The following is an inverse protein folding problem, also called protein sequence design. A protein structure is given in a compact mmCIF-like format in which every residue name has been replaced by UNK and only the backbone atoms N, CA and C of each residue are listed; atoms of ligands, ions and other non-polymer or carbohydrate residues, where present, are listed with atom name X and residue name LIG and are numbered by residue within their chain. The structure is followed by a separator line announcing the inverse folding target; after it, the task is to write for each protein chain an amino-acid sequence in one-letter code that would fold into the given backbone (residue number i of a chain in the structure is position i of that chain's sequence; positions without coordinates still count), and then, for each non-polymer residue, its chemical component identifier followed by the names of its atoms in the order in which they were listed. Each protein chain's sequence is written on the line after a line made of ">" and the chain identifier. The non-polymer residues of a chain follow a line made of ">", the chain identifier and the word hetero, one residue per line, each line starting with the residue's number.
data_IF_893553765590
#
_entry.id   IF_893553765590
#
_cell.length_a   1.000
_cell.length_b   1.000
_cell.length_c   1.000
_cell.angle_alpha   90.00
_cell.angle_beta   90.00
_cell.angle_gamma   90.00
#
_symmetry.space_group_name_H-M   'P 1'
#
loop_
_entity.id
_entity.type
_entity.pdbx_description
1 polymer ?
#
# COMPACT_ATOMS: atom_id res chain seq x y z
N UNK A 1 31.35 11.85 -1.96
CA UNK A 1 29.95 11.76 -1.72
C UNK A 1 28.85 12.31 -2.05
N UNK A 2 27.84 11.58 -2.05
CA UNK A 2 26.57 11.85 -2.70
C UNK A 2 26.33 13.23 -1.71
N UNK A 3 25.35 13.94 -2.63
CA UNK A 3 24.87 15.43 -1.89
C UNK A 3 23.13 15.21 -2.04
N UNK A 4 22.32 14.45 -2.76
CA UNK A 4 21.50 13.89 -2.69
C UNK A 4 20.79 12.15 -3.04
N UNK A 5 19.78 11.96 -2.69
CA UNK A 5 19.24 11.01 -2.56
C UNK A 5 17.81 11.20 -2.64
N UNK A 6 17.51 10.37 -3.98
CA UNK A 6 15.93 10.14 -4.59
C UNK A 6 14.95 8.85 -4.42
N UNK A 7 14.27 8.69 -3.37
CA UNK A 7 13.44 7.21 -3.06
C UNK A 7 12.01 7.70 -4.05
N UNK A 8 12.18 6.83 -4.63
CA UNK A 8 10.89 6.44 -5.73
C UNK A 8 10.00 5.18 -5.32
N UNK A 9 9.18 5.40 -4.98
CA UNK A 9 8.26 4.46 -4.53
C UNK A 9 6.84 4.09 -5.35
N UNK A 10 6.80 2.93 -6.17
CA UNK A 10 5.75 2.95 -6.90
C UNK A 10 4.38 1.88 -5.77
N UNK A 11 3.81 2.50 -5.71
CA UNK A 11 2.64 2.03 -4.92
C UNK A 11 1.79 1.17 -5.78
N UNK A 12 1.55 0.29 -5.01
CA UNK A 12 0.81 -1.29 -5.70
C UNK A 12 1.52 -2.11 -6.40
N UNK A 13 3.30 -1.77 -6.13
CA UNK A 13 3.73 -2.75 -7.18
C UNK A 13 4.77 -3.96 -6.71
N UNK A 14 4.50 -5.41 -6.56
CA UNK A 14 5.00 -6.14 -5.51
C UNK A 14 5.78 -7.27 -6.83
N UNK A 15 6.82 -8.10 -6.28
CA UNK A 15 7.92 -8.45 -7.10
C UNK A 15 7.54 -9.99 -6.16
N UNK A 16 6.71 -10.28 -5.94
CA UNK A 16 6.27 -11.89 -5.16
C UNK A 16 5.81 -11.08 -3.78
N UNK A 17 5.29 -12.34 -3.16
CA UNK A 17 4.81 -12.33 -1.57
C UNK A 17 5.96 -12.06 -0.64
N UNK A 18 5.86 -11.59 1.01
CA UNK A 18 6.29 -11.98 1.52
C UNK A 18 6.21 -13.39 2.66
N UNK A 19 7.28 -13.57 3.37
CA UNK A 19 7.39 -14.69 4.17
C UNK A 19 6.13 -14.60 5.12
N UNK A 20 5.43 -13.45 5.46
CA UNK A 20 4.27 -13.69 6.36
C UNK A 20 2.49 -13.48 5.75
N UNK A 21 3.12 -13.44 4.22
CA UNK A 21 1.45 -13.25 3.17
C UNK A 21 0.67 -14.03 4.23
N UNK A 22 0.83 -15.11 4.36
CA UNK A 22 -0.31 -16.05 4.90
C UNK A 22 -1.41 -15.50 5.67
N UNK A 23 -0.45 -14.22 7.08
CA UNK A 23 -1.43 -13.48 7.64
C UNK A 23 -2.22 -12.91 7.33
N UNK A 24 -2.32 -12.61 6.14
CA UNK A 24 -3.04 -11.47 5.57
C UNK A 24 -3.49 -11.81 4.29
N UNK A 25 -3.76 -13.32 4.08
CA UNK A 25 -4.22 -13.78 2.91
C UNK A 25 -3.91 -13.24 1.50
N UNK A 26 -2.58 -12.96 1.48
CA UNK A 26 -1.53 -12.29 0.50
C UNK A 26 -0.64 -13.65 -0.60
N UNK A 27 -1.07 -14.97 0.19
CA UNK A 27 -0.08 -15.68 -0.52
C UNK A 27 -0.14 -15.75 -1.97
N UNK A 28 0.77 -16.16 -2.67
CA UNK A 28 1.06 -16.37 -4.34
C UNK A 28 1.07 -14.76 -5.06
N UNK A 29 0.64 -13.60 -4.00
CA UNK A 29 0.55 -12.38 -4.66
C UNK A 29 1.81 -11.97 -5.56
N UNK A 30 1.97 -11.79 -6.76
CA UNK A 30 2.92 -11.31 -7.12
C UNK A 30 2.56 -10.13 -8.80
N UNK A 31 2.37 -9.53 -8.48
CA UNK A 31 1.88 -8.00 -9.34
C UNK A 31 2.92 -8.27 -11.01
N UNK A 32 3.89 -7.75 -10.86
CA UNK A 32 4.58 -8.16 -12.33
C UNK A 32 4.43 -9.72 -12.75
N UNK A 33 5.14 -10.39 -12.32
CA UNK A 33 4.60 -11.83 -13.03
C UNK A 33 3.45 -11.79 -13.30
N UNK A 34 2.41 -11.69 -12.50
CA UNK A 34 1.12 -12.07 -13.06
C UNK A 34 0.21 -10.73 -14.42
N UNK A 35 0.83 -9.54 -14.19
CA UNK A 35 0.73 -8.81 -15.50
C UNK A 35 1.36 -9.45 -16.11
N UNK A 36 2.55 -9.47 -16.59
CA UNK A 36 3.23 -10.09 -17.88
C UNK A 36 2.67 -11.63 -17.96
N UNK A 37 1.82 -12.23 -17.58
CA UNK A 37 1.57 -13.86 -17.95
C UNK A 37 0.22 -13.21 -18.43
N UNK A 38 -0.36 -12.68 -18.51
CA UNK A 38 -1.97 -12.06 -18.71
C UNK A 38 -1.54 -10.91 -20.09
N UNK A 39 -0.49 -10.15 -20.30
CA UNK A 39 -0.30 -9.61 -21.32
C UNK A 39 0.76 -9.65 -22.05
N UNK A 40 1.38 -10.19 -21.67
CA UNK A 40 2.56 -11.05 -22.43
C UNK A 40 3.86 -9.96 -21.81
N UNK A 41 5.29 -10.09 -22.52
CA UNK A 41 6.65 -9.40 -22.38
C UNK A 41 6.44 -7.92 -21.75
N UNK A 42 6.27 -7.11 -20.00
CA UNK A 42 6.72 -6.29 -19.52
C UNK A 42 7.62 -5.40 -20.62
N UNK A 43 7.40 -4.21 -20.92
CA UNK A 43 7.96 -3.06 -21.53
C UNK A 43 8.83 -1.98 -20.90
N UNK A 44 9.48 -2.25 -20.02
CA UNK A 44 10.15 -1.07 -19.04
C UNK A 44 11.90 -1.44 -19.30
N UNK A 45 12.64 -1.14 -20.31
CA UNK A 45 13.82 -1.19 -20.28
C UNK A 45 14.66 -0.74 -19.80
N UNK A 46 14.48 0.46 -19.20
CA UNK A 46 15.08 1.26 -17.92
C UNK A 46 15.32 0.69 -16.75
N UNK A 47 14.13 0.05 -16.36
CA UNK A 47 14.05 -0.81 -14.77
C UNK A 47 14.39 -2.26 -15.11
N UNK A 48 14.50 -2.73 -16.50
CA UNK A 48 15.42 -4.15 -16.69
C UNK A 48 16.90 -3.99 -16.59
N UNK A 49 17.17 -2.78 -17.16
CA UNK A 49 18.72 -2.36 -17.32
C UNK A 49 19.43 -1.96 -15.51
N UNK A 50 18.08 -1.32 -15.03
CA UNK A 50 18.71 -1.46 -13.47
C UNK A 50 18.86 -2.65 -12.58
N UNK A 51 17.95 -4.04 -13.46
CA UNK A 51 18.11 -5.30 -12.73
C UNK A 51 16.59 -5.90 -12.14
N UNK A 52 15.61 -5.39 -12.64
CA UNK A 52 14.09 -5.32 -12.15
C UNK A 52 14.02 -6.83 -13.02
N UNK A 53 14.31 -7.71 -13.77
CA UNK A 53 14.02 -8.80 -14.03
C UNK A 53 15.02 -10.23 -13.29
N UNK A 54 16.01 -9.59 -12.34
CA UNK A 54 16.56 -10.15 -11.49
C UNK A 54 16.12 -10.65 -10.28
N UNK A 55 15.17 -9.49 -10.28
CA UNK A 55 14.16 -10.05 -8.82
C UNK A 55 12.53 -9.93 -9.20
N UNK A 56 12.15 -9.61 -10.30
CA UNK A 56 10.73 -9.73 -10.81
C UNK A 56 10.76 -10.98 -11.30
N UNK A 57 9.71 -11.92 -11.23
CA UNK A 57 8.89 -12.74 -11.89
C UNK A 57 8.34 -12.17 -13.66
N UNK A 58 9.54 -11.71 -14.48
CA UNK A 58 8.66 -11.42 -15.73
C UNK A 58 10.27 -11.53 -16.48
N UNK A 59 9.68 -11.18 -18.68
CA UNK A 59 10.84 -11.90 -19.00
C UNK A 59 12.07 -10.90 -19.31
N UNK A 60 13.26 -11.83 -19.00
CA UNK A 60 14.91 -11.43 -19.03
C UNK A 60 15.07 -10.54 -19.80
N UNK A 61 16.32 -9.92 -19.32
CA UNK A 61 16.56 -8.40 -20.56
C UNK A 61 17.94 -9.15 -20.74
N UNK A 62 18.29 -8.85 -22.07
CA UNK A 62 19.65 -9.59 -22.65
C UNK A 62 20.92 -8.44 -22.84
N UNK A 63 20.57 -7.43 -21.95
CA UNK A 63 22.02 -6.24 -21.92
C UNK A 63 22.11 -6.24 -20.59
N UNK A 64 24.04 -5.85 -20.58
CA UNK A 64 24.28 -5.81 -18.81
C UNK A 64 23.74 -5.02 -18.10
N UNK A 65 23.38 -5.54 -16.99
CA UNK A 65 22.80 -4.51 -15.61
C UNK A 65 23.84 -3.62 -15.44
N UNK A 66 23.05 -2.04 -15.51
CA UNK A 66 24.17 -1.09 -15.25
C UNK A 66 23.34 -0.65 -13.90
N UNK A 67 22.57 -1.21 -12.95
CA UNK A 67 22.17 -1.09 -11.80
C UNK A 67 22.53 -2.13 -10.55
N UNK A 68 21.98 -1.46 -9.38
CA UNK A 68 22.16 -2.62 -8.03
C UNK A 68 20.72 -2.71 -7.88
N UNK A 69 20.65 -3.96 -7.79
CA UNK A 69 18.88 -4.74 -7.16
C UNK A 69 19.01 -5.60 -6.12
N UNK A 70 18.14 -5.64 -5.57
CA UNK A 70 18.19 -6.57 -4.54
C UNK A 70 16.69 -6.84 -3.76
N UNK A 71 16.10 -7.94 -2.73
CA UNK A 71 15.13 -7.38 -2.39
C UNK A 71 14.93 -7.56 -0.88
N UNK A 72 14.39 -6.60 -0.12
CA UNK A 72 14.38 -6.28 1.56
C UNK A 72 12.85 -7.05 1.67
N UNK A 73 13.33 -8.28 3.15
CA UNK A 73 12.01 -8.60 4.04
C UNK A 73 11.47 -7.10 4.69
N UNK A 74 10.35 -6.98 4.74
CA UNK A 74 10.27 -6.10 5.76
C UNK A 74 10.28 -6.93 7.25
N UNK A 75 10.48 -5.85 8.69
CA UNK A 75 10.11 -6.22 9.39
C UNK A 75 9.27 -5.95 10.80
N UNK A 76 8.73 -4.74 10.36
CA UNK A 76 7.72 -4.54 10.35
C UNK A 76 6.35 -5.41 10.52
N UNK A 77 5.38 -5.66 11.86
CA UNK A 77 4.68 -6.61 12.07
C UNK A 77 3.19 -6.20 11.41
N UNK A 78 2.84 -4.98 10.77
CA UNK A 78 1.39 -4.32 10.35
C UNK A 78 2.21 -4.53 8.80
N UNK A 79 0.84 -4.84 8.04
CA UNK A 79 0.29 -4.38 6.55
C UNK A 79 -0.61 -3.10 6.27
N UNK A 80 0.30 -1.97 6.15
CA UNK A 80 -0.05 -1.10 5.69
C UNK A 80 1.18 0.37 5.40
N UNK A 81 0.53 1.34 4.83
CA UNK A 81 1.28 1.81 4.08
C UNK A 81 2.44 2.80 4.91
N UNK A 82 1.96 3.18 6.16
CA UNK A 82 2.01 4.34 7.25
C UNK A 82 3.58 3.08 7.69
N UNK A 83 3.54 2.00 7.99
CA UNK A 83 4.59 0.95 8.68
C UNK A 83 5.20 0.95 7.49
N UNK A 84 4.86 0.60 6.08
CA UNK A 84 5.94 0.69 5.50
C UNK A 84 6.75 1.71 5.19
N UNK A 85 6.04 2.91 4.84
CA UNK A 85 6.94 3.98 4.78
C UNK A 85 7.96 4.49 5.97
N UNK A 86 7.48 3.93 7.21
CA UNK A 86 8.14 4.20 8.35
C UNK A 86 9.19 3.35 8.40
N UNK A 87 9.25 2.17 7.77
CA UNK A 87 9.93 1.45 7.90
C UNK A 87 11.18 1.89 6.81
N UNK A 88 11.40 2.09 5.90
CA UNK A 88 11.87 2.63 5.19
C UNK A 88 12.69 3.51 5.56
N UNK A 89 12.54 4.82 6.11
CA UNK A 89 12.84 5.64 6.93
C UNK A 89 13.48 5.48 8.20
N UNK A 90 13.57 4.15 8.54
CA UNK A 90 14.65 3.64 9.69
C UNK A 90 13.69 3.44 10.79
N UNK A 91 12.58 3.14 10.59
CA UNK A 91 11.70 3.16 11.81
C UNK A 91 10.63 1.45 11.96
N UNK A 92 10.77 0.91 11.70
CA UNK A 92 10.20 -0.48 11.74
C UNK A 92 9.22 -0.13 13.32
N UNK A 93 7.67 -0.44 12.72
CA UNK A 93 6.65 -0.73 13.53
C UNK A 93 6.23 -2.14 13.76
N UNK A 94 6.79 -2.57 15.51
CA UNK A 94 6.55 -3.53 15.78
C UNK A 94 5.42 -3.87 16.24
N UNK A 95 4.66 -2.75 16.87
CA UNK A 95 3.14 -3.11 17.04
C UNK A 95 2.31 -2.53 16.35
N UNK A 96 1.67 -3.39 15.49
CA UNK A 96 0.77 -3.03 14.35
C UNK A 96 -0.38 -2.18 14.47
N UNK A 97 -0.92 -1.31 13.80
CA UNK A 97 -1.75 -0.41 14.11
C UNK A 97 -3.24 -0.51 14.05
N UNK A 98 -4.04 -0.64 15.34
CA UNK A 98 -5.40 -1.12 15.47
C UNK A 98 -6.04 -1.18 13.79
N UNK A 99 -7.02 -2.58 13.57
CA UNK A 99 -7.62 -2.28 12.36
C UNK A 99 -9.72 -2.47 12.95
N UNK A 100 -10.45 -1.76 12.63
CA UNK A 100 -11.80 -1.63 12.50
C UNK A 100 -12.69 -2.09 11.12
N UNK A 101 -12.72 -3.54 11.18
CA UNK A 101 -13.53 -3.88 10.29
C UNK A 101 -15.12 -3.75 10.09
N UNK A 102 -15.66 -3.65 11.60
CA UNK A 102 -16.78 -3.20 11.45
C UNK A 102 -16.48 -1.44 11.93
N UNK A 103 -16.31 -0.55 11.19
CA UNK A 103 -15.99 0.74 12.03
C UNK A 103 -15.64 1.01 13.48
N UNK A 104 -15.49 1.95 13.49
CA UNK A 104 -15.04 2.66 14.82
C UNK A 104 -15.96 1.84 15.90
N UNK A 105 -15.26 1.76 17.03
CA UNK A 105 -16.20 1.86 18.39
C UNK A 105 -16.76 3.10 18.36
N UNK A 106 -18.44 2.65 19.19
CA UNK A 106 -19.28 3.89 19.17
C UNK A 106 -18.93 4.46 20.03
N UNK A 107 -18.17 4.37 21.36
CA UNK A 107 -17.68 5.40 22.13
C UNK A 107 -16.70 6.17 21.47
N UNK A 108 -16.25 5.79 20.67
CA UNK A 108 -14.97 6.61 19.98
C UNK A 108 -15.73 7.57 19.43
N UNK A 109 -16.71 7.49 18.69
CA UNK A 109 -17.79 7.93 17.31
C UNK A 109 -18.61 9.10 18.21
N UNK A 110 -19.22 7.87 19.52
CA UNK A 110 -19.88 9.18 20.37
C UNK A 110 -19.06 11.18 21.01
N UNK A 111 -17.58 10.04 22.01
CA UNK A 111 -16.77 11.53 22.12
C UNK A 111 -16.49 12.23 20.84
N UNK A 112 -16.03 11.92 19.33
CA UNK A 112 -16.11 12.49 18.48
C UNK A 112 -16.88 13.07 17.98
N UNK A 113 -18.35 13.50 18.32
CA UNK A 113 -19.18 13.98 18.16
C UNK A 113 -19.69 14.94 19.26
N UNK A 114 -19.54 14.83 20.72
CA UNK A 114 -19.32 15.58 21.29
C UNK A 114 -18.87 16.52 21.43
N UNK A 115 -17.34 16.22 20.79
CA UNK A 115 -16.14 17.01 20.85
C UNK A 115 -16.25 18.32 19.88
N UNK A 116 -16.83 17.57 18.80
CA UNK A 116 -16.53 18.05 17.42
C UNK A 116 -17.90 18.66 17.27
N UNK A 117 -19.16 18.76 17.83
CA UNK A 117 -20.33 19.55 16.99
C UNK A 117 -21.03 18.76 15.96
N UNK A 118 -20.26 17.61 15.82
CA UNK A 118 -20.57 16.86 14.28
C UNK A 118 -21.21 15.92 14.23
N UNK A 119 -22.15 15.37 13.24
CA UNK A 119 -22.49 13.64 13.38
C UNK A 119 -21.51 13.77 12.30
N UNK A 120 -21.52 12.38 12.01
CA UNK A 120 -20.72 11.44 11.11
C UNK A 120 -21.59 10.89 10.10
N UNK A 121 -21.18 10.80 8.52
CA UNK A 121 -21.71 9.73 7.80
C UNK A 121 -20.95 8.20 7.44
N UNK A 122 -21.52 7.34 7.27
CA UNK A 122 -20.43 5.97 6.73
C UNK A 122 -20.33 5.66 8.42
N UNK A 123 -18.97 5.53 8.75
CA UNK A 123 -18.29 4.67 9.64
C UNK A 123 -18.01 3.27 9.52
N UNK A 124 -17.49 2.42 8.26
CA UNK A 124 -17.60 1.34 7.61
C UNK A 124 -16.10 1.40 6.66
N UNK A 125 -16.01 0.33 6.65
CA UNK A 125 -14.75 -0.17 5.81
C UNK A 125 -15.61 -0.30 4.57
N UNK A 126 -14.51 0.74 3.65
CA UNK A 126 -15.13 0.95 1.72
C UNK A 126 -14.10 1.28 1.12
N UNK A 127 -13.74 1.21 -0.12
CA UNK A 127 -13.25 2.09 -0.78
C UNK A 127 -13.47 3.20 -1.04
N UNK A 128 -12.67 4.20 -0.72
CA UNK A 128 -12.24 5.85 -0.82
C UNK A 128 -13.17 6.33 -1.73
N UNK A 129 -12.91 5.93 -3.12
CA UNK A 129 -13.84 6.18 -4.27
C UNK A 129 -15.36 5.59 -3.98
N UNK A 130 -15.80 4.76 -3.68
CA UNK A 130 -16.85 4.10 -3.35
C UNK A 130 -17.84 5.04 -2.26
N UNK A 131 -17.10 4.66 -0.85
CA UNK A 131 -18.14 5.71 -0.10
C UNK A 131 -17.82 7.34 -0.65
N UNK A 132 -16.81 7.87 -0.98
CA UNK A 132 -17.40 9.11 -1.71
C UNK A 132 -18.53 9.33 -2.43
N UNK A 133 -18.12 8.25 -3.60
CA UNK A 133 -19.87 8.27 -4.53
C UNK A 133 -21.13 8.04 -4.07
N UNK A 134 -21.17 7.40 -2.89
CA UNK A 134 -22.22 7.05 -1.76
C UNK A 134 -22.69 8.29 -1.07
N UNK A 135 -21.54 8.76 -0.15
CA UNK A 135 -21.87 9.65 0.34
C UNK A 135 -21.73 10.60 0.38
N UNK A 136 -20.78 11.35 -0.90
CA UNK A 136 -20.57 12.59 -0.80
C UNK A 136 -21.02 13.84 -0.93
N UNK A 137 -22.81 13.77 -1.83
CA UNK A 137 -23.93 14.59 -1.86
C UNK A 137 -24.06 14.99 -0.45
N UNK A 138 -24.70 13.85 0.03
CA UNK A 138 -24.83 14.52 1.71
C UNK A 138 -24.00 15.18 2.41
N UNK A 139 -22.63 14.48 2.11
CA UNK A 139 -21.87 15.55 2.96
C UNK A 139 -21.39 16.56 2.43
N UNK A 140 -21.81 17.17 1.55
CA UNK A 140 -21.90 18.41 0.67
C UNK A 140 -23.00 19.17 1.70
N UNK A 141 -24.45 18.71 1.49
CA UNK A 141 -25.45 19.22 1.90
C UNK A 141 -25.38 19.28 3.22
N UNK A 142 -24.77 18.39 3.96
CA UNK A 142 -25.02 18.47 5.47
C UNK A 142 -23.79 18.92 6.27
N UNK A 143 -22.56 18.88 5.66
CA UNK A 143 -21.47 19.63 6.37
C UNK A 143 -20.98 18.11 7.21
N UNK A 144 -21.18 16.93 7.66
CA UNK A 144 -20.89 16.28 8.55
C UNK A 144 -19.72 15.11 7.35
N UNK A 145 -19.04 15.21 8.57
CA UNK A 145 -17.29 14.46 7.64
C UNK A 145 -17.97 12.73 7.46
N UNK A 146 -17.49 12.43 6.21
CA UNK A 146 -17.64 10.47 5.84
C UNK A 146 -15.95 9.66 6.84
N UNK A 147 -16.37 8.91 7.17
CA UNK A 147 -15.93 8.10 8.28
C UNK A 147 -15.93 6.66 7.78
#
# INVERSE_FOLDING_TARGET
>A
MYNRIILLVMDSVGVGHAADAIKFGDEGSNTLGHIEAVVGPIRCPNLKSLGLANIADISAFDEPVIGAYGRMSETSTGKDTTSGHWEMMGHPVTVPFPTFYDGFPKELMDAFTKETGYGFLGNEVASGTEIIERLGEEHIRTGKPIV
#
